data_IF_613980092361
#
_entry.id   IF_613980092361
#
_cell.length_a   1.000
_cell.length_b   1.000
_cell.length_c   1.000
_cell.angle_alpha   90.00
_cell.angle_beta   90.00
_cell.angle_gamma   90.00
#
_symmetry.space_group_name_H-M   'P 1'
#
loop_
_entity.id
_entity.type
_entity.pdbx_description
1 polymer ?
#
# COMPACT_ATOMS: atom_id res chain seq x y z
N UNK A 1 -10.45 16.97 11.62
CA UNK A 1 -9.55 15.73 12.59
C UNK A 1 -8.67 15.13 12.15
N UNK A 2 -7.72 14.28 12.41
CA UNK A 2 -6.86 13.23 12.38
C UNK A 2 -7.78 12.67 11.19
N UNK A 3 -6.80 11.98 10.19
CA UNK A 3 -7.32 11.17 8.81
C UNK A 3 -6.55 9.52 9.73
N UNK A 4 -7.48 8.89 9.86
CA UNK A 4 -8.23 7.38 10.03
C UNK A 4 -8.38 6.35 9.01
N UNK A 5 -7.44 5.63 9.39
CA UNK A 5 -7.52 4.60 7.35
C UNK A 5 -9.04 4.12 7.46
N UNK A 6 -9.62 3.65 8.96
CA UNK A 6 -11.58 3.41 8.84
C UNK A 6 -12.42 4.60 8.20
N UNK A 7 -12.32 5.57 8.44
CA UNK A 7 -13.29 6.99 8.28
C UNK A 7 -12.67 6.69 6.92
N UNK A 8 -11.69 6.82 6.11
CA UNK A 8 -11.25 6.91 4.93
C UNK A 8 -12.11 6.17 4.12
N UNK A 9 -11.65 4.39 4.66
CA UNK A 9 -11.82 3.38 4.20
C UNK A 9 -13.77 3.46 4.10
N UNK A 10 -14.75 3.55 5.13
CA UNK A 10 -15.89 4.00 4.56
C UNK A 10 -16.63 4.17 3.55
N UNK A 11 -15.80 5.79 3.44
CA UNK A 11 -16.26 6.70 2.07
C UNK A 11 -15.63 5.45 1.18
N UNK A 12 -14.74 4.88 0.91
CA UNK A 12 -14.22 4.46 -0.29
C UNK A 12 -14.99 3.25 -0.78
N UNK A 13 -15.19 2.46 0.63
CA UNK A 13 -16.09 1.46 0.42
C UNK A 13 -17.90 1.55 -0.19
N UNK A 14 -17.94 3.05 0.67
CA UNK A 14 -19.34 3.33 -0.08
C UNK A 14 -19.52 3.58 -1.73
N UNK A 15 -18.96 4.30 -1.77
CA UNK A 15 -18.59 4.88 -3.18
C UNK A 15 -18.37 3.78 -3.75
N UNK A 16 -17.28 2.83 -3.88
CA UNK A 16 -17.01 1.69 -4.92
C UNK A 16 -18.27 1.24 -4.98
N UNK A 17 -18.73 0.03 -3.67
CA UNK A 17 -20.25 -0.56 -4.10
C UNK A 17 -21.16 -0.11 -4.79
N UNK A 18 -21.55 1.57 -4.36
CA UNK A 18 -22.58 2.07 -5.47
C UNK A 18 -22.42 2.16 -6.76
N UNK A 19 -21.12 2.22 -7.13
CA UNK A 19 -20.54 2.41 -8.73
C UNK A 19 -21.04 0.86 -9.41
N UNK A 20 -20.36 -0.23 -8.30
CA UNK A 20 -20.57 -1.06 -8.73
C UNK A 20 -21.96 -1.84 -8.59
N UNK A 21 -22.70 -1.43 -7.97
CA UNK A 21 -24.49 -1.63 -8.04
C UNK A 21 -25.12 -1.07 -9.68
N UNK A 22 -24.62 0.47 -9.74
CA UNK A 22 -24.84 1.17 -10.75
C UNK A 22 -24.34 0.54 -12.65
N UNK A 23 -23.33 0.19 -11.99
CA UNK A 23 -22.78 -0.57 -13.55
C UNK A 23 -23.05 -2.00 -13.94
N UNK A 24 -23.60 -2.85 -12.81
CA UNK A 24 -23.83 -4.55 -13.39
C UNK A 24 -25.18 -4.51 -12.82
N UNK A 25 -26.29 -3.35 -12.74
CA UNK A 25 -27.66 -3.36 -12.33
C UNK A 25 -27.50 -4.57 -11.07
N UNK A 26 -26.72 -4.65 -10.04
CA UNK A 26 -27.29 -5.62 -8.94
C UNK A 26 -27.51 -4.59 -7.67
N UNK A 27 -28.20 -5.00 -7.04
CA UNK A 27 -28.97 -4.57 -5.66
C UNK A 27 -27.94 -4.24 -4.81
N UNK A 28 -27.58 -3.43 -3.48
CA UNK A 28 -26.70 -3.60 -2.55
C UNK A 28 -26.65 -4.47 -1.42
N UNK A 29 -27.80 -5.12 -1.38
CA UNK A 29 -27.89 -6.31 -0.53
C UNK A 29 -27.10 -7.67 -1.06
N UNK A 30 -27.25 -7.73 -2.53
CA UNK A 30 -26.76 -8.83 -3.16
C UNK A 30 -25.26 -8.50 -3.45
N UNK A 31 -24.86 -7.38 -3.50
CA UNK A 31 -23.21 -6.69 -3.51
C UNK A 31 -22.22 -7.52 -2.15
N UNK A 32 -23.27 -6.75 -1.20
CA UNK A 32 -22.39 -7.21 0.12
C UNK A 32 -22.43 -8.13 0.66
N UNK A 33 -23.61 -9.48 0.08
CA UNK A 33 -23.73 -10.98 -0.11
C UNK A 33 -22.82 -11.67 -0.67
N UNK A 34 -21.94 -11.36 -1.89
CA UNK A 34 -20.74 -11.67 -2.85
C UNK A 34 -19.83 -10.72 -2.10
N UNK A 35 -19.56 -10.26 -1.62
CA UNK A 35 -18.63 -9.65 -0.68
C UNK A 35 -18.19 -10.48 0.26
N UNK A 36 -19.18 -10.56 0.90
CA UNK A 36 -19.29 -11.72 2.19
C UNK A 36 -18.50 -12.91 1.78
N UNK A 37 -19.43 -13.26 0.95
CA UNK A 37 -19.03 -15.11 0.50
C UNK A 37 -16.83 -14.77 0.13
N UNK A 38 -17.16 -13.33 -0.39
CA UNK A 38 -15.36 -13.76 -1.24
C UNK A 38 -14.46 -13.40 0.41
N UNK A 39 -14.82 -12.68 1.41
CA UNK A 39 -14.42 -12.72 2.71
C UNK A 39 -13.95 -14.14 3.32
N UNK A 40 -14.87 -14.53 3.48
CA UNK A 40 -14.93 -16.16 3.90
C UNK A 40 -13.97 -16.93 2.77
N UNK A 41 -13.96 -17.49 1.64
CA UNK A 41 -13.07 -18.15 0.76
C UNK A 41 -11.57 -17.14 0.61
N UNK A 42 -10.81 -15.92 0.71
CA UNK A 42 -10.57 -15.43 0.28
C UNK A 42 -9.20 -15.76 1.43
N UNK A 43 -10.07 -15.67 2.87
CA UNK A 43 -9.33 -15.73 4.10
C UNK A 43 -8.64 -17.05 4.24
N UNK A 44 -8.91 -18.16 3.64
CA UNK A 44 -8.53 -19.45 3.45
C UNK A 44 -7.54 -19.59 2.81
N UNK A 45 -7.49 -18.63 1.68
CA UNK A 45 -6.80 -18.81 0.71
C UNK A 45 -5.69 -17.74 0.95
N UNK A 46 -5.37 -17.08 1.39
CA UNK A 46 -4.15 -15.86 2.03
C UNK A 46 -3.11 -17.12 2.60
N UNK A 47 -3.71 -17.96 3.27
CA UNK A 47 -2.72 -19.44 3.67
C UNK A 47 -2.27 -20.24 3.14
N UNK A 48 -2.73 -20.15 1.79
CA UNK A 48 -2.42 -21.81 1.07
C UNK A 48 -1.44 -21.52 0.09
N UNK A 49 -0.55 -22.76 -0.86
CA UNK A 49 0.11 -22.37 -1.63
C UNK A 49 -0.60 -22.40 -3.00
N UNK A 50 -1.68 -22.09 -3.00
CA UNK A 50 -2.51 -22.37 -4.76
C UNK A 50 -3.41 -21.55 -4.74
N UNK A 51 -3.28 -20.53 -3.59
CA UNK A 51 -4.70 -19.60 -3.78
C UNK A 51 -4.86 -18.30 -5.45
N UNK A 52 -5.56 -18.50 -5.69
CA UNK A 52 -6.24 -18.40 -7.13
C UNK A 52 -7.12 -17.09 -6.08
N UNK A 53 -6.70 -15.77 -6.28
CA UNK A 53 -7.96 -14.52 -5.62
C UNK A 53 -8.18 -13.91 -6.79
N UNK A 54 -9.80 -13.81 -6.88
CA UNK A 54 -10.44 -13.37 -8.29
C UNK A 54 -10.48 -12.15 -8.45
N UNK A 55 -9.44 -11.31 -8.09
CA UNK A 55 -9.26 -9.73 -8.04
C UNK A 55 -9.74 -9.28 -9.38
N UNK A 56 -9.96 -9.96 -10.56
CA UNK A 56 -11.07 -9.34 -11.66
C UNK A 56 -12.58 -9.29 -11.32
N UNK A 57 -12.97 -9.63 -9.86
CA UNK A 57 -14.34 -9.05 -9.51
C UNK A 57 -14.05 -8.07 -8.55
N UNK A 58 -14.91 -6.91 -9.09
CA UNK A 58 -15.03 -5.59 -7.93
C UNK A 58 -15.54 -6.33 -6.55
N UNK A 59 -16.12 -7.15 -6.90
CA UNK A 59 -16.89 -7.29 -5.29
C UNK A 59 -16.21 -8.26 -4.53
N UNK A 60 -14.95 -9.05 -4.69
CA UNK A 60 -13.57 -9.25 -4.30
C UNK A 60 -12.81 -8.54 -3.94
N UNK A 61 -12.43 -7.18 -5.00
CA UNK A 61 -11.71 -6.30 -4.17
C UNK A 61 -12.49 -4.99 -3.18
N UNK A 62 -13.15 -5.29 -2.78
CA UNK A 62 -14.58 -4.12 -1.69
C UNK A 62 -14.26 -5.17 -0.16
N UNK A 63 -14.04 -6.76 -0.57
CA UNK A 63 -13.55 -7.48 0.36
C UNK A 63 -12.08 -7.05 0.96
N UNK A 64 -11.42 -7.26 0.37
CA UNK A 64 -10.12 -7.25 0.52
C UNK A 64 -10.28 -5.95 0.99
N UNK A 65 -10.70 -4.84 0.32
CA UNK A 65 -10.46 -3.39 1.05
C UNK A 65 -10.72 -3.07 2.23
N UNK A 66 -12.23 -3.84 2.99
CA UNK A 66 -12.74 -3.51 4.37
C UNK A 66 -11.63 -4.43 4.82
N UNK A 67 -11.16 -5.71 4.73
CA UNK A 67 -10.82 -6.58 5.52
C UNK A 67 -9.03 -6.20 5.88
N UNK A 68 -8.35 -5.97 5.05
CA UNK A 68 -6.75 -5.99 4.81
C UNK A 68 -5.90 -4.52 4.69
N UNK A 69 -6.98 -3.94 4.21
CA UNK A 69 -6.32 -2.17 4.15
C UNK A 69 -6.14 -1.24 5.07
N UNK A 70 -6.95 -1.50 6.13
CA UNK A 70 -6.80 -0.79 7.21
C UNK A 70 -5.25 -0.80 8.12
N UNK A 71 -5.43 -2.75 8.02
CA UNK A 71 -4.24 -2.79 8.82
C UNK A 71 -2.96 -2.65 8.11
N UNK A 72 -2.89 -3.02 6.71
CA UNK A 72 -1.30 -2.80 5.79
C UNK A 72 -1.47 -1.34 5.60
N UNK A 73 -2.11 -0.35 5.33
CA UNK A 73 -1.72 0.96 5.87
C UNK A 73 -1.16 1.26 7.39
N UNK A 74 -1.84 0.55 8.19
CA UNK A 74 -1.27 0.94 9.35
C UNK A 74 0.46 0.18 9.71
N UNK A 75 0.78 -0.90 8.94
CA UNK A 75 2.41 -1.44 8.98
C UNK A 75 2.99 -0.44 8.00
N UNK A 76 2.72 0.43 7.35
CA UNK A 76 3.48 1.38 6.77
C UNK A 76 3.59 2.34 7.64
N UNK A 77 2.34 3.01 7.77
CA UNK A 77 3.05 4.33 8.86
C UNK A 77 3.60 3.78 9.87
N UNK A 78 3.75 2.96 10.71
CA UNK A 78 4.55 2.07 11.29
C UNK A 78 5.92 2.08 10.35
N UNK A 79 6.29 1.57 9.52
CA UNK A 79 7.77 1.71 9.30
C UNK A 79 8.02 2.58 8.73
N UNK A 80 7.60 3.87 8.15
CA UNK A 80 8.16 5.21 8.48
C UNK A 80 8.54 5.95 9.38
N UNK A 81 7.79 5.73 10.82
CA UNK A 81 7.98 5.83 12.41
C UNK A 81 9.06 5.22 12.82
N UNK A 82 9.41 3.56 12.18
CA UNK A 82 10.44 2.75 13.28
C UNK A 82 11.70 3.39 12.56
N UNK A 83 11.79 3.43 11.30
CA UNK A 83 13.01 3.76 10.34
C UNK A 83 13.69 5.71 10.74
N UNK A 84 14.27 5.80 11.41
CA UNK A 84 14.80 7.47 11.75
C UNK A 84 15.26 8.52 10.53
N UNK A 85 16.21 7.16 10.00
CA UNK A 85 16.89 7.80 8.61
C UNK A 85 15.58 8.01 7.34
N UNK A 86 14.84 7.08 7.34
CA UNK A 86 13.48 7.24 6.32
C UNK A 86 12.24 8.45 6.87
N UNK A 87 12.28 8.19 8.21
CA UNK A 87 11.70 9.52 8.98
C UNK A 87 12.10 10.93 8.67
N UNK A 88 13.22 11.07 8.96
CA UNK A 88 13.87 12.21 9.07
C UNK A 88 14.09 12.86 7.56
N UNK A 89 14.27 11.54 6.48
CA UNK A 89 14.46 12.26 4.84
C UNK A 89 13.22 12.38 3.96
N UNK A 90 12.30 12.30 4.68
CA UNK A 90 10.79 12.38 4.44
C UNK A 90 10.43 14.06 5.09
N UNK A 91 10.74 14.12 6.60
CA UNK A 91 10.59 15.21 7.33
C UNK A 91 11.69 16.36 6.38
N UNK A 92 12.18 16.32 5.97
CA UNK A 92 12.87 17.53 5.28
C UNK A 92 12.44 17.95 4.47
N UNK A 93 11.69 16.97 3.64
CA UNK A 93 11.06 17.18 2.32
C UNK A 93 9.93 18.54 2.65
N UNK A 94 9.33 18.80 3.84
CA UNK A 94 8.62 19.35 4.09
C UNK A 94 9.23 21.16 3.79
N UNK A 95 10.90 21.21 4.17
CA UNK A 95 11.67 22.23 4.18
C UNK A 95 12.30 22.88 3.14
N UNK A 96 12.50 21.84 2.26
CA UNK A 96 12.83 22.26 0.89
C UNK A 96 11.66 22.21 -0.52
N UNK A 97 10.54 21.65 -0.20
CA UNK A 97 9.69 22.54 -1.28
C UNK A 97 9.89 21.54 -2.35
N UNK A 98 10.27 19.98 -2.31
CA UNK A 98 10.24 19.32 -3.09
C UNK A 98 9.28 18.07 -3.52
N UNK A 99 9.38 17.82 -4.78
CA UNK A 99 8.30 16.68 -4.80
C UNK A 99 9.35 15.44 -4.93
N UNK A 100 8.58 14.64 -3.99
CA UNK A 100 8.84 13.48 -3.34
C UNK A 100 8.27 12.21 -4.85
N UNK A 101 9.32 11.23 -4.80
CA UNK A 101 9.11 10.21 -5.80
C UNK A 101 8.97 8.76 -4.89
N UNK A 102 7.73 8.11 -4.82
CA UNK A 102 7.33 6.99 -4.35
C UNK A 102 6.70 6.11 -5.29
N UNK A 103 7.01 4.70 -4.65
CA UNK A 103 6.58 4.07 -5.71
C UNK A 103 6.18 2.54 -4.95
N UNK A 104 5.04 1.90 -4.77
CA UNK A 104 4.78 1.15 -4.43
C UNK A 104 4.66 -0.67 -5.41
N UNK A 105 5.49 -1.31 -5.10
CA UNK A 105 6.13 -2.61 -5.70
C UNK A 105 4.99 -3.62 -5.19
N UNK A 106 3.64 -4.37 -5.96
CA UNK A 106 3.05 -5.21 -5.61
C UNK A 106 1.78 -4.53 -4.80
N UNK A 107 1.03 -3.65 -4.98
CA UNK A 107 0.79 -2.54 -4.13
C UNK A 107 -0.97 -2.47 -4.12
N UNK A 108 -1.21 -3.19 -4.81
CA UNK A 108 -2.89 -3.69 -4.77
C UNK A 108 -3.60 -2.59 -4.94
N UNK A 109 -4.67 -2.31 -3.95
CA UNK A 109 -5.45 -1.54 -3.59
C UNK A 109 -4.46 0.12 -3.63
N UNK A 110 -3.52 0.04 -2.86
CA UNK A 110 -2.73 1.35 -2.59
C UNK A 110 -3.03 1.14 -1.05
N UNK A 111 -3.33 0.28 -0.55
CA UNK A 111 -2.62 0.86 1.31
C UNK A 111 -1.34 1.33 1.59
N UNK A 112 -0.10 1.44 0.76
CA UNK A 112 0.92 2.17 1.25
C UNK A 112 0.88 3.66 0.76
N UNK A 113 -0.17 4.38 -0.29
CA UNK A 113 -0.47 5.55 -0.16
C UNK A 113 -1.16 5.88 1.21
N UNK A 114 -2.07 5.11 1.88
CA UNK A 114 -3.11 5.75 3.16
C UNK A 114 -2.19 5.43 4.10
N UNK A 115 -1.43 4.78 3.96
CA UNK A 115 -0.13 4.67 5.76
C UNK A 115 0.51 6.13 5.34
N UNK A 116 1.18 6.01 4.32
CA UNK A 116 2.44 7.20 3.87
C UNK A 116 1.51 8.59 4.22
N UNK A 117 0.23 9.25 3.49
CA UNK A 117 -0.85 10.10 3.95
C UNK A 117 -0.89 10.53 5.26
N UNK A 118 -0.87 9.15 6.17
CA UNK A 118 -1.50 9.34 7.59
C UNK A 118 -0.03 9.62 8.36
N UNK A 119 0.97 9.35 7.74
CA UNK A 119 2.43 9.54 8.07
C UNK A 119 2.67 10.55 8.07
N UNK A 120 2.29 11.25 6.44
CA UNK A 120 2.71 12.77 6.00
C UNK A 120 1.99 13.82 6.99
N UNK A 121 0.97 13.34 7.50
CA UNK A 121 -0.52 14.31 8.29
C UNK A 121 0.22 14.36 9.47
N UNK A 122 1.30 13.46 10.21
CA UNK A 122 1.14 13.53 11.44
C UNK A 122 2.67 14.31 11.44
N UNK A 123 3.74 14.21 10.71
CA UNK A 123 4.78 14.66 10.72
C UNK A 123 5.16 15.96 10.58
N UNK A 124 3.97 16.48 9.66
CA UNK A 124 3.69 17.83 9.48
C UNK A 124 4.52 19.27 10.13
N UNK A 125 5.14 19.83 9.64
CA UNK A 125 5.45 20.75 10.38
C UNK A 125 4.82 22.58 9.88
N UNK A 126 4.00 22.63 10.71
CA UNK A 126 3.25 24.15 10.59
C UNK A 126 2.06 23.68 9.29
N UNK A 127 2.26 25.08 8.49
CA UNK A 127 1.27 24.66 7.22
C UNK A 127 2.26 24.03 6.11
N UNK A 128 3.61 23.08 6.43
CA UNK A 128 3.90 22.55 5.50
C UNK A 128 3.56 21.28 4.55
N UNK A 129 4.06 21.29 3.41
CA UNK A 129 3.36 20.44 2.17
C UNK A 129 4.30 19.99 1.33
N UNK A 130 3.79 18.35 1.21
CA UNK A 130 4.46 17.83 0.66
C UNK A 130 3.70 17.42 -0.85
N UNK A 131 4.22 17.48 -2.18
CA UNK A 131 4.00 16.70 -3.01
C UNK A 131 4.39 15.85 -3.86
N UNK A 132 3.95 14.90 -4.00
CA UNK A 132 4.21 13.49 -3.87
C UNK A 132 3.81 12.66 -5.19
N UNK A 133 4.46 12.14 -6.33
CA UNK A 133 4.40 11.35 -7.24
C UNK A 133 4.55 9.94 -6.80
N UNK A 134 3.05 9.61 -6.69
CA UNK A 134 3.02 8.07 -6.15
C UNK A 134 2.62 7.18 -7.35
N UNK A 135 3.40 6.01 -7.76
CA UNK A 135 3.79 5.27 -8.85
C UNK A 135 3.27 3.90 -8.16
N UNK A 136 1.90 3.65 -8.64
CA UNK A 136 1.49 1.91 -8.18
C UNK A 136 2.09 0.91 -9.06
N UNK A 137 2.91 -0.02 -8.85
CA UNK A 137 3.09 -1.11 -9.60
C UNK A 137 1.92 -2.50 -9.23
N UNK A 138 0.83 -3.00 -9.92
CA UNK A 138 0.39 -4.40 -9.47
C UNK A 138 0.16 -4.98 -10.87
N UNK A 139 0.17 -6.25 -11.29
CA UNK A 139 0.15 -7.01 -12.15
C UNK A 139 -1.61 -6.97 -12.47
N UNK A 140 -2.20 -7.15 -11.60
CA UNK A 140 -4.11 -6.39 -11.45
C UNK A 140 -4.74 -5.86 -11.92
N UNK A 141 -4.80 -5.00 -13.47
CA UNK A 141 -4.71 -3.53 -13.78
C UNK A 141 -5.97 -3.31 -13.27
N UNK A 142 -6.80 -4.18 -12.42
CA UNK A 142 -8.38 -3.61 -12.51
C UNK A 142 -8.17 -2.88 -10.80
N UNK A 143 -7.08 -2.77 -10.33
CA UNK A 143 -6.61 -1.99 -8.92
C UNK A 143 -6.57 -0.67 -9.40
N UNK A 144 -6.49 -0.55 -10.51
CA UNK A 144 -6.17 1.02 -10.96
C UNK A 144 -7.47 2.18 -10.66
N UNK A 145 -8.65 0.98 -10.41
CA UNK A 145 -9.89 1.84 -10.44
C UNK A 145 -10.04 1.60 -8.96
N UNK A 146 -9.84 0.70 -8.17
CA UNK A 146 -10.09 0.75 -7.01
C UNK A 146 -9.58 1.81 -6.10
N UNK A 147 -8.01 2.07 -6.92
CA UNK A 147 -7.16 2.98 -6.09
C UNK A 147 -7.37 4.57 -6.69
N UNK A 148 -8.21 4.56 -7.72
CA UNK A 148 -8.40 5.65 -7.93
C UNK A 148 -9.84 6.36 -6.84
N UNK A 149 -11.12 5.06 -6.43
CA UNK A 149 -11.43 5.47 -5.74
C UNK A 149 -11.14 6.06 -3.98
N UNK A 150 -10.18 4.89 -4.00
CA UNK A 150 -9.44 5.44 -2.62
C UNK A 150 -8.75 6.93 -2.70
N UNK A 151 -7.60 7.51 -3.83
CA UNK A 151 -7.53 8.61 -3.79
C UNK A 151 -8.26 9.97 -3.52
N UNK A 152 -9.56 9.23 -4.66
CA UNK A 152 -10.45 10.23 -4.15
C UNK A 152 -11.39 10.34 -2.58
N UNK A 153 -11.14 9.15 -1.98
CA UNK A 153 -12.03 9.44 -0.81
C UNK A 153 -11.08 10.34 -0.09
N UNK A 154 -9.69 9.90 -0.34
CA UNK A 154 -8.86 10.99 0.67
C UNK A 154 -8.83 12.37 0.30
N UNK A 155 -9.36 13.03 -0.84
CA UNK A 155 -10.02 13.41 -1.37
C UNK A 155 -10.63 14.58 -0.56
N UNK A 156 -11.69 13.78 -0.78
CA UNK A 156 -13.01 14.13 0.42
C UNK A 156 -12.59 14.65 1.95
N UNK A 157 -11.69 13.37 2.24
CA UNK A 157 -11.36 13.47 3.46
C UNK A 157 -10.24 15.46 3.78
N UNK A 158 -9.54 15.14 2.82
CA UNK A 158 -8.60 16.40 2.83
C UNK A 158 -9.39 17.80 2.30
N UNK A 159 -10.66 17.61 2.19
CA UNK A 159 -11.86 18.75 1.74
C UNK A 159 -12.36 19.17 2.79
N UNK A 160 -12.90 18.16 3.93
CA UNK A 160 -13.48 18.53 5.30
C UNK A 160 -12.58 18.86 6.29
N UNK A 161 -11.22 18.68 6.58
CA UNK A 161 -10.36 18.44 7.28
C UNK A 161 -9.74 19.68 7.22
N UNK A 162 -9.91 20.41 5.77
CA UNK A 162 -7.95 21.26 5.36
C UNK A 162 -8.62 22.47 4.52
N UNK A 163 -10.11 22.11 3.71
CA UNK A 163 -10.57 23.06 3.48
C UNK A 163 -10.56 22.80 1.72
N UNK A 164 -11.32 23.45 0.65
CA UNK A 164 -11.42 23.28 -0.79
C UNK A 164 -9.72 23.59 -1.52
N UNK A 165 -9.03 24.35 -0.68
CA UNK A 165 -7.90 24.54 -1.23
C UNK A 165 -6.92 23.93 -0.83
N UNK A 166 -6.52 23.29 -2.23
CA UNK A 166 -5.24 22.31 -2.06
C UNK A 166 -3.95 23.00 -1.67
N UNK A 167 -3.79 23.91 -1.65
CA UNK A 167 -2.62 24.63 -1.10
C UNK A 167 -2.99 24.45 0.38
N UNK A 168 -3.68 23.84 1.24
CA UNK A 168 -4.00 23.76 2.87
C UNK A 168 -3.52 22.54 3.05
N UNK A 169 -4.10 21.28 2.14
CA UNK A 169 -3.82 19.87 1.99
C UNK A 169 -2.38 19.68 2.98
N UNK A 170 -2.08 18.24 3.29
CA UNK A 170 -0.52 18.23 4.17
C UNK A 170 0.31 17.97 2.62
N UNK A 171 -0.24 16.90 1.95
CA UNK A 171 0.15 16.44 0.86
C UNK A 171 -0.75 16.77 -0.40
N UNK A 172 -0.32 16.83 -1.73
CA UNK A 172 -0.82 16.68 -2.85
C UNK A 172 -0.15 15.69 -3.10
N UNK A 173 -1.46 14.63 -4.01
CA UNK A 173 -0.67 13.18 -4.56
C UNK A 173 -0.95 13.16 -6.29
N UNK A 174 -0.10 13.05 -7.08
CA UNK A 174 -0.14 12.72 -8.22
C UNK A 174 -0.46 11.12 -8.45
N UNK A 175 -0.61 10.61 -9.08
CA UNK A 175 -0.54 9.23 -8.96
C UNK A 175 -0.62 8.85 -10.22
N UNK A 176 0.17 7.35 -10.80
CA UNK A 176 -0.08 7.05 -12.05
C UNK A 176 0.33 5.23 -11.17
N UNK A 177 -0.30 4.71 -12.35
CA UNK A 177 -0.31 3.18 -12.04
C UNK A 177 0.32 2.25 -13.46
N UNK A 178 1.48 1.33 -13.14
CA UNK A 178 1.94 0.83 -14.14
C UNK A 178 1.42 -0.93 -13.97
N UNK A 179 0.32 -1.21 -14.87
CA UNK A 179 -0.01 -3.14 -15.14
C UNK A 179 1.25 -4.00 -15.25
N UNK A 180 2.37 -3.72 -14.30
CA UNK A 180 3.01 -4.47 -14.59
C UNK A 180 3.43 -6.03 -13.44
N UNK A 181 4.29 -7.17 -13.88
CA UNK A 181 3.90 -8.12 -13.23
C UNK A 181 5.82 -8.80 -12.68
N UNK A 182 5.59 -8.38 -11.86
CA UNK A 182 6.95 -8.32 -10.28
C UNK A 182 7.70 -9.50 -10.87
N UNK A 183 6.46 -11.03 -11.39
CA UNK A 183 7.15 -12.08 -11.71
C UNK A 183 7.80 -12.00 -12.89
N UNK A 184 7.71 -10.93 -13.84
CA UNK A 184 7.95 -11.08 -15.28
C UNK A 184 9.20 -10.12 -15.54
N UNK A 185 10.12 -9.68 -15.58
CA UNK A 185 11.73 -9.07 -15.71
C UNK A 185 11.20 -8.30 -16.85
N UNK A 186 10.67 -8.62 -18.15
CA UNK A 186 10.60 -8.22 -19.62
C UNK A 186 9.52 -7.00 -19.33
N UNK A 187 8.51 -6.77 -18.67
CA UNK A 187 7.80 -5.97 -18.40
C UNK A 187 8.25 -4.71 -18.15
N UNK A 188 9.42 -4.50 -16.70
CA UNK A 188 10.54 -3.63 -16.69
C UNK A 188 11.31 -2.59 -17.67
N UNK A 189 11.56 -3.67 -19.07
CA UNK A 189 12.30 -3.52 -19.70
C UNK A 189 12.55 -1.93 -20.78
N UNK A 190 11.24 -1.85 -20.70
CA UNK A 190 10.77 -0.73 -21.73
C UNK A 190 10.51 0.70 -20.96
N UNK A 191 10.86 0.65 -19.59
CA UNK A 191 10.73 1.31 -19.05
C UNK A 191 12.05 2.02 -18.04
N UNK A 192 12.93 2.77 -18.73
CA UNK A 192 14.48 3.24 -18.40
C UNK A 192 14.54 4.42 -17.54
N UNK A 193 13.99 5.37 -17.60
CA UNK A 193 13.62 6.86 -17.02
C UNK A 193 12.78 6.45 -15.93
N UNK A 194 11.15 5.49 -15.72
CA UNK A 194 10.40 5.28 -15.02
C UNK A 194 10.99 5.61 -13.03
N UNK A 195 12.40 4.74 -12.78
CA UNK A 195 12.69 4.24 -11.79
C UNK A 195 13.80 4.99 -11.55
N UNK A 196 14.18 5.76 -12.51
CA UNK A 196 16.02 6.48 -11.98
C UNK A 196 15.29 7.39 -10.55
N UNK A 197 14.49 8.43 -10.93
CA UNK A 197 14.23 9.63 -9.65
C UNK A 197 13.06 9.23 -8.59
N UNK A 198 12.61 8.20 -8.34
CA UNK A 198 12.19 7.20 -7.30
C UNK A 198 12.74 6.88 -5.75
N UNK A 199 12.57 7.97 -5.04
CA UNK A 199 13.14 7.43 -3.81
C UNK A 199 12.95 6.95 -2.76
N UNK A 200 11.73 6.67 -2.94
CA UNK A 200 11.18 5.78 -1.95
C UNK A 200 10.45 4.47 -2.65
N UNK A 201 11.12 3.39 -2.28
CA UNK A 201 10.15 1.66 -2.87
C UNK A 201 9.22 1.67 -1.56
N UNK A 202 8.30 0.96 -1.74
CA UNK A 202 7.75 0.11 -0.40
C UNK A 202 7.20 -1.10 -0.94
N UNK A 203 7.83 -2.19 -0.47
CA UNK A 203 6.88 -3.57 -0.94
C UNK A 203 6.64 -4.16 0.60
N UNK A 204 5.23 -4.19 0.64
CA UNK A 204 4.56 -4.05 1.32
C UNK A 204 3.47 -5.71 1.40
N UNK A 205 3.64 -6.85 2.13
CA UNK A 205 3.09 -8.30 1.55
C UNK A 205 3.40 -8.52 0.54
N UNK A 206 4.39 -7.83 -0.50
CA UNK A 206 4.22 -8.43 -2.17
C UNK A 206 5.35 -10.24 -1.53
N UNK A 207 6.90 -9.80 -0.90
CA UNK A 207 7.34 -11.06 -0.83
C UNK A 207 6.73 -11.67 -0.50
N UNK A 208 5.97 -11.95 0.74
CA UNK A 208 4.90 -13.23 1.05
C UNK A 208 4.17 -13.42 -0.08
N UNK A 209 4.31 -12.93 -0.74
CA UNK A 209 2.82 -13.65 -2.34
C UNK A 209 3.14 -14.91 -2.31
N UNK A 210 2.09 -15.89 -2.54
CA UNK A 210 2.44 -17.43 -3.03
C UNK A 210 3.03 -17.48 -4.38
N UNK A 211 2.74 -16.53 -5.36
CA UNK A 211 2.99 -16.44 -6.84
C UNK A 211 4.51 -16.02 -6.87
N UNK A 212 4.61 -15.02 -6.08
CA UNK A 212 5.98 -14.65 -6.58
C UNK A 212 7.25 -15.82 -5.60
N UNK A 213 6.56 -15.78 -4.46
CA UNK A 213 7.72 -17.43 -3.57
C UNK A 213 7.77 -18.52 -4.88
N UNK A 214 6.74 -18.87 -5.67
CA UNK A 214 6.64 -19.67 -6.43
C UNK A 214 7.93 -19.34 -7.59
N UNK A 215 7.64 -18.00 -8.25
CA UNK A 215 9.00 -17.42 -9.41
C UNK A 215 9.86 -16.95 -8.78
N UNK A 216 10.17 -17.01 -7.45
CA UNK A 216 11.74 -16.55 -7.00
C UNK A 216 12.21 -15.74 -8.02
N UNK A 217 13.20 -16.73 -8.53
CA UNK A 217 14.52 -16.42 -9.31
C UNK A 217 13.92 -15.19 -10.15
N UNK A 218 12.93 -15.35 -10.90
CA UNK A 218 12.58 -14.28 -11.30
C UNK A 218 11.95 -12.72 -11.19
N UNK A 219 11.62 -13.24 -10.11
CA UNK A 219 11.25 -11.69 -9.07
C UNK A 219 12.62 -10.97 -8.66
N UNK A 220 13.66 -12.22 -7.74
CA UNK A 220 14.86 -11.92 -8.22
C UNK A 220 15.52 -10.69 -8.98
N UNK A 221 15.55 -11.45 -10.57
CA UNK A 221 15.53 -10.73 -11.50
C UNK A 221 14.88 -9.19 -12.06
N UNK A 222 13.95 -9.54 -12.00
CA UNK A 222 13.17 -7.93 -11.53
C UNK A 222 13.23 -7.21 -10.82
N UNK A 223 13.59 -7.61 -9.56
CA UNK A 223 13.75 -6.46 -8.28
C UNK A 223 15.44 -5.98 -8.49
N UNK A 224 16.11 -6.69 -9.14
CA UNK A 224 17.39 -6.38 -9.30
C UNK A 224 17.43 -5.05 -10.65
N UNK A 225 17.00 -5.68 -11.69
CA UNK A 225 16.67 -4.63 -12.69
C UNK A 225 16.09 -3.34 -11.98
N UNK A 226 15.29 -2.90 -11.18
CA UNK A 226 14.42 -2.25 -10.19
C UNK A 226 15.69 -1.22 -9.71
N UNK A 227 16.67 -2.05 -8.57
CA UNK A 227 17.58 -1.40 -8.29
C UNK A 227 18.66 -1.38 -8.89
N UNK A 228 19.15 -1.31 -9.84
CA UNK A 228 20.07 -1.19 -10.92
C UNK A 228 19.54 0.44 -11.45
N UNK A 229 18.24 0.30 -11.82
CA UNK A 229 18.35 2.01 -12.34
C UNK A 229 17.39 3.00 -11.28
N UNK A 230 17.14 2.30 -9.90
CA UNK A 230 17.21 3.21 -8.67
C UNK A 230 18.12 4.36 -8.51
N UNK A 231 17.74 5.75 -8.35
CA UNK A 231 18.46 6.57 -8.04
C UNK A 231 20.05 5.98 -6.61
N UNK A 232 20.98 6.16 -6.44
CA UNK A 232 21.89 6.90 -5.20
C UNK A 232 20.84 7.35 -4.30
N UNK A 233 21.13 6.37 -2.90
CA UNK A 233 20.34 7.06 -1.81
C UNK A 233 18.92 6.51 -1.92
N UNK A 234 18.10 5.93 -2.75
CA UNK A 234 17.22 5.90 -2.78
C UNK A 234 16.70 4.78 -1.29
N UNK A 235 15.88 4.68 -1.02
CA UNK A 235 14.77 3.86 0.34
C UNK A 235 14.35 2.49 -0.32
N UNK A 236 14.79 1.48 0.07
CA UNK A 236 13.89 0.22 -0.23
C UNK A 236 13.10 -0.12 0.95
N UNK A 237 11.89 0.25 1.33
CA UNK A 237 11.33 -0.52 2.22
C UNK A 237 10.45 -1.85 2.28
N UNK A 238 11.24 -3.08 3.57
CA UNK A 238 10.14 -4.08 3.27
C UNK A 238 9.35 -4.49 4.16
N UNK A 239 7.93 -4.55 3.97
CA UNK A 239 6.87 -4.98 5.48
C UNK A 239 6.23 -5.92 4.71
N UNK A 240 6.62 -7.18 5.92
CA UNK A 240 5.67 -8.59 5.35
C UNK A 240 5.82 -9.90 6.07
N UNK A 241 5.20 -10.76 6.32
CA UNK A 241 5.09 -11.60 7.91
C UNK A 241 6.54 -12.09 7.83
N UNK A 242 6.46 -12.19 9.46
CA UNK A 242 7.38 -12.50 10.13
C UNK A 242 7.58 -13.74 9.98
N UNK A 243 7.59 -14.96 8.67
CA UNK A 243 7.86 -15.88 8.58
C UNK A 243 9.28 -16.45 8.17
N UNK A 244 9.96 -17.58 8.82
CA UNK A 244 11.38 -17.86 8.50
C UNK A 244 11.62 -17.37 6.74
N UNK A 245 10.82 -18.20 5.65
CA UNK A 245 11.32 -18.14 4.65
C UNK A 245 10.82 -16.57 3.54
N UNK A 246 10.19 -15.89 4.32
CA UNK A 246 9.77 -14.42 3.84
C UNK A 246 11.13 -14.08 4.29
N UNK A 247 10.84 -13.55 5.69
CA UNK A 247 12.27 -12.92 6.59
C UNK A 247 13.40 -13.70 5.56
N UNK A 248 13.93 -14.80 5.39
CA UNK A 248 15.08 -14.82 4.29
C UNK A 248 14.67 -14.00 2.91
N UNK A 249 14.16 -14.26 2.25
CA UNK A 249 13.57 -13.57 0.77
C UNK A 249 13.83 -12.16 1.47
N UNK A 250 13.42 -11.46 2.02
CA UNK A 250 13.60 -10.19 2.54
C UNK A 250 15.02 -9.68 2.14
N UNK A 251 15.79 -10.67 3.42
CA UNK A 251 16.93 -10.52 3.81
C UNK A 251 18.43 -10.70 2.53
N UNK A 252 17.70 -11.46 1.42
CA UNK A 252 18.08 -11.96 0.31
C UNK A 252 18.20 -10.55 -0.59
N UNK A 253 16.83 -10.21 -0.67
CA UNK A 253 16.90 -8.93 -1.85
C UNK A 253 16.99 -7.68 -1.40
N UNK A 254 17.26 -7.80 0.15
CA UNK A 254 18.22 -6.39 0.66
C UNK A 254 19.47 -6.33 0.49
N UNK A 255 20.55 -7.32 0.36
CA UNK A 255 21.69 -7.29 0.16
C UNK A 255 21.92 -8.09 -1.22
N UNK A 256 20.83 -7.43 -2.48
CA UNK A 256 21.56 -7.53 -3.63
C UNK A 256 22.51 -6.73 -4.36
N UNK A 257 23.56 -6.66 -4.82
CA UNK A 257 24.10 -6.02 -5.75
C UNK A 257 23.80 -4.53 -5.88
N UNK A 258 23.94 -3.21 -4.97
CA UNK A 258 23.84 -2.14 -5.33
C UNK A 258 23.05 -1.66 -4.42
N UNK A 259 22.56 -2.51 -3.18
CA UNK A 259 21.76 -2.50 -1.74
C UNK A 259 22.72 -2.71 -0.67
N UNK A 260 22.47 -1.81 0.40
CA UNK A 260 22.84 -2.00 1.81
C UNK A 260 21.63 -1.86 2.38
N UNK A 261 21.55 -3.44 3.08
CA UNK A 261 20.53 -3.17 4.58
C UNK A 261 20.86 -2.49 5.40
N UNK A 262 19.76 -1.31 6.36
CA UNK A 262 20.62 -0.52 7.03
C UNK A 262 19.94 -1.07 8.60
N UNK A 263 18.55 -1.34 8.46
CA UNK A 263 18.07 -1.55 9.50
C UNK A 263 16.73 -2.71 9.20
N UNK A 264 16.72 -3.39 10.55
CA UNK A 264 15.34 -4.31 10.49
C UNK A 264 15.06 -4.78 11.83
N UNK A 265 13.76 -4.99 11.97
CA UNK A 265 12.89 -5.58 13.55
C UNK A 265 12.01 -6.19 12.88
N UNK A 266 11.04 -6.35 14.22
CA UNK A 266 10.03 -7.37 13.58
C UNK A 266 8.81 -6.72 15.16
N UNK A 267 7.80 -6.97 14.47
CA UNK A 267 6.83 -6.56 15.66
C UNK A 267 5.59 -7.41 15.60
N UNK A 268 4.67 -7.89 16.74
CA UNK A 268 3.59 -8.47 16.66
C UNK A 268 3.05 -7.50 17.62
N UNK A 269 2.20 -7.08 16.47
CA UNK A 269 1.42 -5.81 17.44
C UNK A 269 -0.42 -5.67 16.89
N UNK A 270 -1.11 -4.95 17.29
CA UNK A 270 -2.18 -4.37 16.83
C UNK A 270 -2.47 -2.75 15.98
N UNK A 271 -3.79 -2.96 15.57
CA UNK A 271 -4.09 -1.43 15.22
C UNK A 271 -3.84 -0.58 16.61
N UNK A 272 -3.22 1.07 15.47
CA UNK A 272 -2.92 1.75 16.73
C UNK A 272 -4.32 2.24 17.05
N UNK A 273 -3.82 2.58 18.36
CA UNK A 273 -5.36 3.20 19.50
C UNK A 273 -5.84 4.10 18.79
N UNK A 274 -5.43 5.15 17.68
CA UNK A 274 -6.12 6.38 17.33
C UNK A 274 -7.08 5.93 15.77
N UNK A 275 -7.54 4.47 16.08
CA UNK A 275 -8.11 3.90 14.77
C UNK A 275 -9.18 2.92 15.44
N UNK A 276 -10.56 3.06 14.98
CA UNK A 276 -11.58 2.21 15.53
C UNK A 276 -12.61 2.01 14.25
N UNK A 277 -12.00 0.45 14.64
CA UNK A 277 -12.87 -0.36 13.82
C UNK A 277 -14.96 -0.04 12.95
N UNK A 278 -15.50 0.57 14.19
CA UNK A 278 -16.61 0.72 13.76
C UNK A 278 -16.53 2.34 13.00
N UNK A 279 -15.48 3.11 12.82
CA UNK A 279 -15.26 4.19 11.92
C UNK A 279 -15.64 3.32 10.19
N UNK A 280 -15.60 2.13 9.99
CA UNK A 280 -16.50 1.90 8.78
C UNK A 280 -17.59 1.73 8.83
N UNK A 281 -18.49 2.43 9.68
CA UNK A 281 -19.70 2.29 9.44
C UNK A 281 -20.86 1.58 9.37
N UNK A 282 -21.79 1.71 8.51
CA UNK A 282 -22.61 0.48 7.94
C UNK A 282 -21.72 -0.45 7.73
N UNK A 283 -20.61 -0.89 7.09
CA UNK A 283 -19.68 -1.76 6.53
C UNK A 283 -19.62 -2.52 7.31
N UNK A 284 -19.46 -2.34 8.96
CA UNK A 284 -18.98 -2.87 9.69
C UNK A 284 -20.36 -3.74 10.18
N UNK A 285 -21.25 -3.12 10.58
CA UNK A 285 -22.41 -4.18 10.58
C UNK A 285 -22.66 -5.11 9.78
N UNK A 286 -22.70 -4.49 8.38
CA UNK A 286 -23.05 -5.27 7.50
C UNK A 286 -22.33 -6.47 6.73
N UNK A 287 -20.91 -6.80 6.96
CA UNK A 287 -19.97 -7.29 6.31
C UNK A 287 -19.74 -8.73 7.44
N UNK A 288 -20.23 -8.78 8.89
CA UNK A 288 -20.58 -9.46 9.89
C UNK A 288 -19.29 -10.32 10.42
N UNK A 289 -18.35 -9.84 10.02
CA UNK A 289 -16.65 -9.92 10.81
C UNK A 289 -15.69 -9.36 10.39
N UNK A 290 -15.08 -9.09 11.74
CA UNK A 290 -14.39 -7.87 11.81
C UNK A 290 -12.95 -7.59 11.29
N UNK A 291 -12.66 -6.40 10.62
CA UNK A 291 -11.58 -6.10 10.10
C UNK A 291 -10.31 -6.61 10.44
N UNK A 292 -9.28 -7.03 9.98
CA UNK A 292 -7.70 -7.16 9.97
C UNK A 292 -7.52 -6.33 11.23
N UNK A 293 -6.82 -6.82 12.44
CA UNK A 293 -6.52 -5.73 13.82
C UNK A 293 -5.23 -5.53 14.11
N UNK A 294 -4.63 -7.21 13.70
CA UNK A 294 -3.49 -8.05 14.60
C UNK A 294 -2.48 -8.27 13.02
N UNK A 295 -1.57 -8.14 13.63
CA UNK A 295 -0.19 -8.69 12.66
C UNK A 295 1.29 -9.29 13.38
N UNK A 296 1.68 -10.02 12.88
CA UNK A 296 3.46 -10.53 13.07
C UNK A 296 4.12 -9.86 12.09
N UNK A 297 4.44 -9.06 11.48
CA UNK A 297 5.21 -7.98 11.10
C UNK A 297 7.11 -8.29 11.24
N UNK A 298 7.44 -8.53 9.91
CA UNK A 298 8.88 -8.08 9.43
C UNK A 298 9.29 -7.28 8.93
N UNK A 299 9.98 -5.98 9.33
CA UNK A 299 10.25 -4.88 8.50
C UNK A 299 11.91 -4.58 8.49
N UNK A 300 12.29 -3.89 7.33
CA UNK A 300 13.39 -3.75 6.81
C UNK A 300 13.48 -2.69 5.71
N UNK A 301 14.70 -1.97 6.03
CA UNK A 301 14.98 -0.82 5.39
C UNK A 301 16.46 -1.21 4.89
N UNK A 302 16.41 -1.13 3.48
CA UNK A 302 17.77 -1.02 2.70
C UNK A 302 18.35 0.42 2.05
N UNK A 303 18.90 0.64 1.26
CA UNK A 303 19.66 1.90 0.72
C UNK A 303 20.07 1.34 -0.50
N UNK A 304 19.94 2.41 -1.36
CA UNK A 304 21.14 1.95 -2.54
C UNK A 304 22.18 2.50 -2.14
N UNK A 305 23.28 1.90 -2.69
CA UNK A 305 24.60 2.37 -2.56
C UNK A 305 24.97 2.56 -3.80
N UNK A 306 26.21 3.20 -4.01
CA UNK A 306 27.11 3.47 -5.33
C UNK A 306 26.90 1.99 -6.26
#
# INVERSE_FOLDING_TARGET
MPITFFQTLNAVLTKGVSDICQYYGVSKAEAIQRAKQYLGTNSAAYYSDNAQLQYQDPLCRIAYLYSYVGAHANLVDNAFYKFSELREFVANQFDTYSELQVCSLGGGPGSELLGFVKFIERERRGNGRVDVNFTLIDKVCQWDETWQVLVNGLHETFKINYGMSRQNWPIVVNRSFLPLDLAKATDFQNFPARFSDVQVYVLNHTVSEPELLAHRSEFQKTFKEIVTRASTGAFFVFIDRNQEAVVAAINRLANVDGLALINNTFEKTNMDLDEEKRDLGEWYDLMGRDPKLKWNAYYALARKTE
#
